data_IF_665793190670
#
_entry.id   IF_665793190670
#
_cell.length_a   1.000
_cell.length_b   1.000
_cell.length_c   1.000
_cell.angle_alpha   90.00
_cell.angle_beta   90.00
_cell.angle_gamma   90.00
#
_symmetry.space_group_name_H-M   'P 1'
#
loop_
_entity.id
_entity.type
_entity.pdbx_description
1 polymer ?
#
# COMPACT_ATOMS: atom_id res chain seq x y z
N UNK A 1 -12.01 19.91 -3.27
CA UNK A 1 -10.80 19.42 -2.36
C UNK A 1 -11.76 19.99 -0.80
N UNK A 2 -11.58 19.04 0.47
CA UNK A 2 -12.63 19.67 1.55
C UNK A 2 -11.75 19.92 1.83
N UNK A 3 -11.88 21.55 2.47
CA UNK A 3 -11.19 23.05 3.12
C UNK A 3 -10.26 22.07 4.20
N UNK A 4 -10.86 21.36 4.84
CA UNK A 4 -10.10 20.19 6.28
C UNK A 4 -8.90 19.60 4.73
N UNK A 5 -9.37 18.61 4.26
CA UNK A 5 -8.11 17.94 3.51
C UNK A 5 -6.77 18.65 3.02
N UNK A 6 -7.64 20.15 2.54
CA UNK A 6 -5.84 21.70 2.02
C UNK A 6 -5.69 21.60 3.20
N UNK A 7 -6.05 21.82 4.73
CA UNK A 7 -5.34 22.23 5.83
C UNK A 7 -4.34 20.81 6.19
N UNK A 8 -5.00 19.94 6.22
CA UNK A 8 -3.77 18.50 6.51
C UNK A 8 -2.50 18.38 5.99
N UNK A 9 -2.85 18.74 4.39
CA UNK A 9 -2.09 18.41 3.24
C UNK A 9 -0.80 20.08 4.02
N UNK A 10 -1.25 20.75 4.27
CA UNK A 10 -0.26 22.09 4.58
C UNK A 10 0.36 21.81 5.67
N UNK A 11 -0.31 21.52 6.93
CA UNK A 11 0.28 20.80 7.85
C UNK A 11 1.64 19.55 7.72
N UNK A 12 1.13 18.81 7.32
CA UNK A 12 1.76 17.70 6.36
C UNK A 12 3.38 17.83 5.92
N UNK A 13 3.55 18.68 5.18
CA UNK A 13 4.38 20.24 4.30
C UNK A 13 5.17 20.67 5.06
N UNK A 14 4.66 21.50 5.98
CA UNK A 14 5.16 22.17 7.29
C UNK A 14 5.86 21.33 8.52
N UNK A 15 5.41 20.15 8.42
CA UNK A 15 6.05 19.29 9.38
C UNK A 15 7.48 18.24 8.30
N UNK A 16 6.90 18.03 7.50
CA UNK A 16 8.24 17.63 6.26
C UNK A 16 9.37 18.41 6.61
N UNK A 17 9.28 20.03 6.55
CA UNK A 17 10.45 20.42 6.51
C UNK A 17 11.02 20.78 7.60
N UNK A 18 10.24 20.74 8.38
CA UNK A 18 11.00 20.61 10.03
C UNK A 18 12.49 20.00 10.51
N UNK A 19 11.46 17.85 9.72
CA UNK A 19 11.84 16.90 10.26
C UNK A 19 13.10 16.83 9.15
N UNK A 20 12.94 17.27 8.06
CA UNK A 20 14.14 17.61 6.87
C UNK A 20 15.37 18.19 7.07
N UNK A 21 14.70 19.77 8.26
CA UNK A 21 15.91 20.31 8.85
C UNK A 21 16.65 20.52 10.03
N UNK A 22 15.72 19.04 10.70
CA UNK A 22 16.29 19.12 12.24
C UNK A 22 16.88 17.74 12.60
N UNK A 23 17.18 16.65 10.98
CA UNK A 23 17.96 15.44 11.48
C UNK A 23 17.19 14.96 13.01
N UNK A 24 16.29 15.08 13.75
CA UNK A 24 15.68 14.06 14.54
C UNK A 24 14.69 13.08 14.65
N UNK A 25 15.16 12.04 15.06
CA UNK A 25 13.77 10.93 15.39
C UNK A 25 12.82 11.39 15.82
N UNK A 26 12.44 12.16 16.67
CA UNK A 26 11.19 12.36 17.27
C UNK A 26 10.38 13.45 15.92
N UNK A 27 10.85 14.08 15.09
CA UNK A 27 10.39 14.65 14.32
C UNK A 27 9.76 13.80 12.93
N UNK A 28 10.61 12.58 12.88
CA UNK A 28 10.27 12.08 11.85
C UNK A 28 9.11 11.08 12.33
N UNK A 29 9.03 10.85 13.31
CA UNK A 29 8.33 9.68 14.25
C UNK A 29 6.58 10.60 14.18
N UNK A 30 6.81 12.11 14.56
CA UNK A 30 5.37 12.87 14.49
C UNK A 30 5.11 13.04 13.01
N UNK A 31 5.99 12.70 11.94
CA UNK A 31 5.61 13.17 10.66
C UNK A 31 5.27 11.81 10.11
N UNK A 32 5.50 10.86 10.62
CA UNK A 32 5.13 9.54 10.12
C UNK A 32 3.59 9.23 10.72
N UNK A 33 3.19 9.80 11.97
CA UNK A 33 2.06 9.62 12.54
C UNK A 33 0.81 10.25 11.55
N UNK A 34 1.66 12.14 11.24
CA UNK A 34 1.01 12.92 10.47
C UNK A 34 0.86 12.76 8.98
N UNK A 35 1.67 11.78 8.36
CA UNK A 35 1.25 10.41 6.88
C UNK A 35 0.18 9.84 7.17
N UNK A 36 -0.19 8.92 8.10
CA UNK A 36 -0.94 8.20 8.10
C UNK A 36 -2.55 8.72 8.02
N UNK A 37 -2.75 9.39 8.84
CA UNK A 37 -3.63 10.07 9.31
C UNK A 37 -3.83 11.27 8.30
N UNK A 38 -3.48 11.45 6.89
CA UNK A 38 -3.72 12.15 5.97
C UNK A 38 -3.67 11.42 5.36
N UNK A 39 -3.56 9.73 4.79
CA UNK A 39 -4.19 8.76 3.83
C UNK A 39 -5.33 8.86 4.63
N UNK A 40 -5.51 8.42 5.33
CA UNK A 40 -6.63 7.53 6.43
C UNK A 40 -7.78 8.68 5.75
N UNK A 41 -7.43 9.91 5.87
CA UNK A 41 -8.52 11.45 5.70
C UNK A 41 -8.89 10.89 4.42
N UNK A 42 -8.09 11.00 3.23
CA UNK A 42 -8.28 10.98 1.98
C UNK A 42 -9.07 9.44 1.49
N UNK A 43 -8.70 8.58 2.11
CA UNK A 43 -9.13 7.10 1.59
C UNK A 43 -10.88 7.33 2.49
N UNK A 44 -11.44 7.72 2.92
CA UNK A 44 -12.18 8.53 4.07
C UNK A 44 -13.56 9.14 2.73
N UNK A 45 -12.53 10.20 2.56
CA UNK A 45 -13.33 11.33 1.26
C UNK A 45 -13.43 10.79 0.29
N UNK A 46 -12.65 9.87 -0.22
CA UNK A 46 -12.50 9.08 -1.48
C UNK A 46 -13.96 8.28 -1.63
N UNK A 47 -14.19 7.30 -0.55
CA UNK A 47 -15.32 6.26 -0.16
C UNK A 47 -16.43 6.84 0.53
N UNK A 48 -16.57 8.00 0.61
CA UNK A 48 -17.60 8.98 1.34
C UNK A 48 -18.50 9.15 0.12
N UNK A 49 -17.74 9.69 -0.77
CA UNK A 49 -17.84 10.72 -2.23
C UNK A 49 -18.65 9.62 -3.29
N UNK A 50 -18.51 7.96 -2.92
CA UNK A 50 -19.19 6.94 -4.31
C UNK A 50 -20.13 6.03 -3.02
N UNK A 51 -20.27 6.28 -1.72
CA UNK A 51 -20.99 5.76 -1.27
C UNK A 51 -22.68 4.93 -1.78
N UNK A 52 -23.39 5.32 -2.70
CA UNK A 52 -24.88 5.24 -3.44
C UNK A 52 -24.32 4.21 -4.32
N UNK A 53 -23.22 4.89 -5.00
CA UNK A 53 -22.55 4.12 -6.24
C UNK A 53 -22.27 2.52 -5.95
N UNK A 54 -21.83 2.45 -4.86
CA UNK A 54 -20.63 1.36 -3.95
C UNK A 54 -22.02 0.47 -3.74
N UNK A 55 -23.33 1.29 -3.23
CA UNK A 55 -24.36 0.18 -2.86
C UNK A 55 -25.34 -0.24 -3.77
N UNK A 56 -25.19 0.58 -4.77
CA UNK A 56 -26.20 -0.25 -6.36
C UNK A 56 -25.42 -1.17 -7.11
N UNK A 57 -24.12 -1.17 -6.95
CA UNK A 57 -23.25 -2.14 -7.51
C UNK A 57 -23.54 -3.22 -6.38
N UNK A 58 -23.39 -3.28 -5.04
CA UNK A 58 -23.35 -4.49 -4.49
C UNK A 58 -24.81 -5.14 -4.71
N UNK A 59 -25.78 -4.46 -4.53
CA UNK A 59 -27.54 -4.94 -4.66
C UNK A 59 -27.50 -5.42 -6.10
N UNK A 60 -26.43 -5.23 -7.39
CA UNK A 60 -26.32 -5.37 -8.48
C UNK A 60 -26.13 -6.94 -8.36
N UNK A 61 -25.02 -7.09 -7.95
CA UNK A 61 -23.93 -7.97 -7.51
C UNK A 61 -24.88 -9.55 -7.15
N UNK A 62 -25.78 -9.09 -5.70
CA UNK A 62 -26.39 -9.92 -5.04
C UNK A 62 -27.40 -10.74 -5.73
N UNK A 63 -28.43 -9.77 -7.26
CA UNK A 63 -28.92 -10.09 -7.65
C UNK A 63 -28.57 -11.32 -8.90
N UNK A 64 -27.14 -11.11 -9.46
CA UNK A 64 -26.69 -11.58 -10.04
C UNK A 64 -26.59 -11.02 -11.68
N UNK A 65 -26.77 -9.47 -11.32
CA UNK A 65 -26.55 -8.92 -12.75
C UNK A 65 -25.55 -8.64 -13.01
N UNK A 66 -24.79 -8.67 -14.24
CA UNK A 66 -24.01 -8.41 -15.13
C UNK A 66 -23.36 -7.13 -14.49
N UNK A 67 -21.98 -6.63 -14.12
CA UNK A 67 -21.35 -5.23 -14.00
C UNK A 67 -21.26 -4.90 -15.44
N UNK A 68 -21.56 -3.22 -15.97
CA UNK A 68 -20.81 -2.51 -16.60
C UNK A 68 -19.30 -2.33 -17.25
N UNK A 69 -18.56 -1.70 -17.97
CA UNK A 69 -17.18 -1.64 -17.76
C UNK A 69 -17.25 -0.36 -16.58
N UNK A 70 -17.97 0.99 -16.73
CA UNK A 70 -18.04 1.84 -15.35
C UNK A 70 -18.11 1.61 -14.36
N UNK A 71 -18.93 0.41 -13.77
CA UNK A 71 -18.96 -0.51 -12.26
C UNK A 71 -17.91 -1.34 -12.17
N UNK A 72 -17.22 -2.01 -13.25
CA UNK A 72 -15.94 -3.12 -12.88
C UNK A 72 -14.91 -1.63 -12.80
N UNK A 73 -14.68 -0.86 -13.64
CA UNK A 73 -13.64 0.53 -13.17
C UNK A 73 -14.22 1.41 -11.57
N UNK A 74 -15.22 1.09 -11.56
CA UNK A 74 -15.82 1.90 -9.99
C UNK A 74 -15.20 0.65 -8.48
N UNK A 75 -15.25 -0.54 -9.29
CA UNK A 75 -15.04 -1.72 -8.12
C UNK A 75 -13.42 -1.51 -8.00
N UNK A 76 -12.67 -1.37 -9.35
CA UNK A 76 -11.73 -1.18 -9.60
C UNK A 76 -10.77 -0.67 -8.74
N UNK A 77 -11.49 0.81 -8.91
CA UNK A 77 -11.13 1.73 -8.07
C UNK A 77 -10.74 1.31 -6.01
N UNK A 78 -11.97 1.13 -5.92
CA UNK A 78 -12.15 0.87 -4.74
C UNK A 78 -11.59 -0.22 -3.55
N UNK A 79 -11.74 -1.57 -4.18
CA UNK A 79 -11.24 -2.53 -4.06
C UNK A 79 -9.37 -2.61 -4.39
N UNK A 80 -8.65 -2.21 -5.23
CA UNK A 80 -7.12 -1.94 -5.84
C UNK A 80 -6.78 -0.75 -6.14
N UNK A 81 -7.44 0.98 -6.04
CA UNK A 81 -7.36 1.72 -6.69
C UNK A 81 -5.96 2.43 -5.96
N UNK A 82 -6.04 2.05 -4.80
CA UNK A 82 -4.60 2.36 -3.36
C UNK A 82 -3.17 2.02 -4.35
N UNK A 83 -3.76 0.37 -4.18
CA UNK A 83 -2.53 -0.53 -5.29
C UNK A 83 -2.08 0.16 -6.31
N UNK A 84 -2.92 0.15 -7.42
CA UNK A 84 -2.37 1.07 -8.90
C UNK A 84 -2.03 2.05 -8.69
N UNK A 85 -2.15 3.32 -7.88
CA UNK A 85 -2.04 4.28 -7.65
C UNK A 85 -0.69 4.35 -6.77
N UNK A 86 -0.43 3.44 -5.86
CA UNK A 86 1.21 3.57 -5.74
C UNK A 86 2.36 2.46 -6.61
N UNK A 87 1.31 1.76 -7.15
CA UNK A 87 2.71 0.98 -8.43
C UNK A 87 3.22 1.55 -9.54
N UNK A 88 1.95 2.62 -9.50
CA UNK A 88 2.34 4.20 -10.89
C UNK A 88 3.69 5.00 -10.20
N UNK A 89 3.47 5.59 -8.67
CA UNK A 89 4.31 6.45 -8.49
C UNK A 89 5.79 6.24 -7.86
N UNK A 90 5.48 4.35 -7.27
CA UNK A 90 6.83 4.00 -6.84
C UNK A 90 7.83 3.77 -8.04
N UNK A 91 9.20 4.29 -7.75
CA UNK A 91 10.41 3.99 -8.72
C UNK A 91 11.80 3.02 -7.88
N UNK A 92 11.83 3.06 -6.63
CA UNK A 92 12.83 2.65 -6.28
C UNK A 92 13.21 1.12 -6.02
N UNK A 93 12.05 0.60 -6.38
CA UNK A 93 11.86 -1.21 -6.53
C UNK A 93 13.51 -2.15 -6.71
N UNK A 94 13.96 -1.06 -7.93
CA UNK A 94 15.08 -1.72 -8.68
C UNK A 94 15.98 -0.91 -7.59
N UNK A 95 15.96 -0.27 -7.14
CA UNK A 95 17.58 0.13 -5.72
C UNK A 95 17.16 -0.69 -4.41
N UNK A 96 15.82 -0.83 -4.20
CA UNK A 96 15.98 -1.87 -3.38
C UNK A 96 16.08 -3.27 -3.26
N UNK A 97 16.09 -3.99 -4.99
CA UNK A 97 16.87 -4.92 -5.39
C UNK A 97 18.15 -5.05 -5.16
N UNK A 98 19.18 -3.92 -5.77
CA UNK A 98 19.95 -3.65 -6.10
C UNK A 98 20.98 -3.81 -4.43
N UNK A 99 20.40 -2.75 -3.40
CA UNK A 99 20.75 -2.89 -2.24
C UNK A 99 20.92 -4.42 -1.64
N UNK A 100 19.46 -4.76 -1.90
CA UNK A 100 19.52 -6.09 -1.10
C UNK A 100 19.89 -7.25 -1.38
N UNK A 101 21.25 -7.30 -2.71
CA UNK A 101 22.09 -7.95 -3.46
C UNK A 101 23.62 -7.55 -3.05
N UNK A 102 23.32 -6.18 -2.55
CA UNK A 102 25.19 -5.68 -1.51
C UNK A 102 25.08 -6.26 -0.59
N UNK A 103 24.16 -6.36 -0.27
CA UNK A 103 24.07 -7.08 1.86
C UNK A 103 24.66 -8.18 1.59
N UNK A 104 23.53 -9.25 0.56
CA UNK A 104 23.51 -10.41 0.66
C UNK A 104 25.28 -10.93 0.19
N UNK A 105 26.25 -9.97 -0.62
CA UNK A 105 27.02 -10.08 -0.93
C UNK A 105 27.85 -10.21 -0.31
N UNK A 106 27.80 -9.05 0.48
CA UNK A 106 28.54 -8.28 1.62
C UNK A 106 28.67 -9.71 3.17
N UNK A 107 27.57 -10.66 3.48
CA UNK A 107 26.94 -11.61 4.17
C UNK A 107 28.21 -12.88 3.60
N UNK A 108 28.24 -12.98 2.23
CA UNK A 108 28.32 -14.06 1.55
C UNK A 108 30.39 -14.17 2.00
N UNK A 109 31.41 -13.00 1.50
CA UNK A 109 31.85 -12.55 2.01
C UNK A 109 32.25 -12.50 3.38
N UNK A 110 31.39 -12.40 4.94
CA UNK A 110 32.08 -12.52 6.24
C UNK A 110 32.13 -14.27 6.46
N UNK A 111 30.99 -14.73 5.17
CA UNK A 111 30.78 -16.35 5.36
C UNK A 111 31.75 -17.53 4.94
N UNK A 112 32.66 -16.70 3.73
CA UNK A 112 33.92 -17.62 3.36
C UNK A 112 35.19 -17.44 4.25
N UNK A 113 34.78 -16.91 5.21
CA UNK A 113 36.02 -16.50 6.35
C UNK A 113 36.03 -18.14 7.64
N UNK A 114 36.93 -18.53 8.19
CA UNK A 114 36.85 -19.91 8.56
C UNK A 114 36.14 -19.66 10.51
N UNK A 115 36.73 -18.22 10.81
CA UNK A 115 35.77 -17.71 11.59
C UNK A 115 35.89 -16.36 12.09
N UNK A 116 35.02 -15.53 12.45
CA UNK A 116 34.31 -14.64 12.56
C UNK A 116 34.96 -13.77 13.86
N UNK A 117 35.77 -12.95 13.94
CA UNK A 117 36.34 -12.03 14.92
C UNK A 117 34.87 -11.18 15.13
N UNK A 118 35.27 -10.41 16.71
CA UNK A 118 34.32 -9.43 17.40
C UNK A 118 33.81 -8.68 16.41
N UNK A 119 34.59 -8.19 15.50
CA UNK A 119 34.35 -6.52 14.53
C UNK A 119 32.84 -7.44 13.56
N UNK A 120 33.55 -8.51 12.84
CA UNK A 120 33.05 -9.04 11.75
C UNK A 120 31.68 -9.66 11.87
N UNK A 121 31.66 -9.73 13.81
CA UNK A 121 29.77 -10.36 14.27
C UNK A 121 29.06 -9.26 14.22
N UNK A 122 29.89 -8.24 14.91
CA UNK A 122 29.48 -6.83 14.26
C UNK A 122 28.65 -5.76 12.83
N UNK A 123 29.69 -6.42 12.23
CA UNK A 123 29.30 -5.99 10.82
C UNK A 123 28.40 -6.80 10.42
N UNK A 124 28.03 -8.62 10.22
CA UNK A 124 27.14 -9.17 10.58
C UNK A 124 25.70 -9.17 11.08
N UNK A 125 25.97 -8.02 12.38
CA UNK A 125 24.47 -7.54 13.02
C UNK A 125 23.94 -6.36 12.05
N UNK A 126 24.92 -5.53 11.87
CA UNK A 126 24.39 -4.38 11.33
C UNK A 126 23.84 -4.36 9.80
N UNK A 127 24.34 -5.29 8.71
CA UNK A 127 24.09 -5.76 7.56
C UNK A 127 22.38 -6.79 7.98
N UNK A 128 22.37 -7.39 8.68
CA UNK A 128 20.91 -7.81 8.94
C UNK A 128 20.28 -7.09 9.19
N UNK A 129 20.51 -5.75 9.88
CA UNK A 129 19.56 -4.88 10.49
C UNK A 129 19.10 -4.18 9.48
N UNK A 130 20.25 -3.40 8.39
CA UNK A 130 19.96 -2.57 7.07
C UNK A 130 18.88 -3.95 6.32
N UNK A 131 18.72 -5.29 6.07
CA UNK A 131 17.88 -5.90 5.81
C UNK A 131 17.10 -6.51 6.26
N UNK A 132 16.84 -5.76 7.58
CA UNK A 132 15.29 -5.85 7.96
C UNK A 132 14.29 -4.67 7.54
N UNK A 133 15.30 -3.50 7.91
CA UNK A 133 14.41 -2.18 7.50
C UNK A 133 14.43 -2.42 5.62
N UNK A 134 15.20 -2.86 5.43
CA UNK A 134 14.52 -2.96 3.72
C UNK A 134 13.39 -3.83 3.28
N UNK A 135 13.54 -5.22 3.48
CA UNK A 135 12.63 -6.27 3.18
C UNK A 135 11.31 -5.70 3.05
N UNK A 136 10.39 -5.37 4.36
CA UNK A 136 9.28 -4.46 4.18
C UNK A 136 8.97 -4.10 3.11
N UNK A 137 9.87 -2.85 2.48
CA UNK A 137 9.13 -2.10 1.47
C UNK A 137 9.45 -2.95 0.21
N UNK A 138 10.35 -3.98 -0.47
CA UNK A 138 9.83 -5.19 -1.48
C UNK A 138 8.94 -5.86 -1.21
N UNK A 139 8.95 -6.15 -0.21
CA UNK A 139 7.24 -6.77 0.21
C UNK A 139 6.14 -6.71 -0.49
N UNK A 140 6.41 -5.54 0.19
CA UNK A 140 5.08 -4.36 0.43
C UNK A 140 4.78 -3.91 -1.60
N UNK A 141 5.65 -4.12 -2.32
CA UNK A 141 5.64 -3.64 -3.77
C UNK A 141 5.29 -5.08 -4.20
N UNK A 142 5.78 -6.20 -3.98
CA UNK A 142 5.23 -7.49 -4.23
C UNK A 142 3.57 -7.95 -4.30
N UNK A 143 3.30 -7.84 -2.90
CA UNK A 143 1.83 -7.67 -2.17
C UNK A 143 1.00 -6.92 -3.10
N UNK A 144 1.19 -5.85 -3.49
CA UNK A 144 0.28 -4.59 -4.18
C UNK A 144 0.04 -5.05 -5.69
N UNK A 145 1.48 -5.31 -6.16
CA UNK A 145 1.34 -5.79 -7.34
C UNK A 145 0.73 -7.37 -7.97
N UNK A 146 0.72 -8.54 -7.00
CA UNK A 146 -0.24 -9.31 -6.54
C UNK A 146 -1.70 -9.02 -6.45
N UNK A 147 -1.78 -7.75 -5.69
CA UNK A 147 -3.26 -7.40 -5.31
C UNK A 147 -3.98 -7.09 -6.37
N UNK A 148 -3.15 -5.98 -7.14
CA UNK A 148 -3.74 -5.92 -8.41
C UNK A 148 -3.87 -7.22 -9.39
N UNK A 149 -3.43 -8.00 -9.85
CA UNK A 149 -3.11 -8.95 -10.84
C UNK A 149 -4.11 -9.78 -10.46
N UNK A 150 -4.19 -10.35 -9.17
CA UNK A 150 -5.81 -11.24 -8.74
C UNK A 150 -6.74 -10.67 -8.55
N UNK A 151 -6.97 -9.46 -8.85
CA UNK A 151 -8.18 -8.86 -8.88
C UNK A 151 -8.37 -8.57 -10.47
N UNK A 152 -7.54 -8.22 -11.59
CA UNK A 152 -7.75 -7.97 -13.28
C UNK A 152 -8.25 -9.81 -13.47
N UNK A 153 -7.66 -10.96 -13.09
CA UNK A 153 -7.85 -11.99 -13.05
C UNK A 153 -9.26 -12.12 -12.36
N UNK A 154 -9.60 -12.18 -12.13
CA UNK A 154 -10.88 -12.09 -11.35
C UNK A 154 -12.15 -11.52 -12.31
N UNK A 155 -11.29 -10.21 -12.30
CA UNK A 155 -12.93 -9.84 -13.36
C UNK A 155 -12.00 -9.79 -15.35
N UNK A 156 -11.77 -10.72 -15.41
CA UNK A 156 -11.63 -11.12 -16.75
C UNK A 156 -12.94 -11.43 -17.41
N UNK A 157 -13.83 -12.02 -16.64
CA UNK A 157 -15.17 -12.22 -17.26
C UNK A 157 -15.82 -11.77 -17.94
N UNK A 158 -15.80 -10.07 -17.92
CA UNK A 158 -16.45 -8.82 -18.63
C UNK A 158 -17.62 -8.49 -17.70
N UNK A 159 -17.65 -8.48 -16.30
CA UNK A 159 -18.40 -8.25 -15.46
C UNK A 159 -19.66 -9.20 -15.09
N UNK A 160 -19.35 -10.30 -15.77
CA UNK A 160 -20.43 -11.88 -15.09
C UNK A 160 -19.08 -12.76 -14.26
N UNK A 161 -19.80 -12.32 -12.97
CA UNK A 161 -18.93 -13.14 -11.58
C UNK A 161 -19.58 -14.27 -11.38
N UNK A 162 -18.94 -15.54 -11.26
CA UNK A 162 -19.56 -16.90 -10.91
C UNK A 162 -20.55 -16.27 -9.33
N UNK A 163 -21.66 -16.88 -9.20
CA UNK A 163 -22.71 -16.40 -8.04
C UNK A 163 -21.87 -16.20 -6.42
N UNK A 164 -20.63 -17.29 -6.22
CA UNK A 164 -20.07 -17.08 -5.11
C UNK A 164 -19.52 -15.84 -5.10
N UNK A 165 -18.36 -15.82 -6.22
CA UNK A 165 -17.05 -14.43 -6.42
C UNK A 165 -18.42 -13.05 -6.39
N UNK A 166 -18.97 -13.13 -7.04
CA UNK A 166 -20.28 -11.54 -6.67
C UNK A 166 -20.61 -11.69 -5.25
N UNK A 167 -21.28 -12.30 -4.41
CA UNK A 167 -21.85 -12.78 -3.15
C UNK A 167 -20.75 -12.16 -2.17
N UNK A 168 -19.23 -12.86 -2.49
CA UNK A 168 -18.32 -12.33 -2.10
C UNK A 168 -17.93 -10.56 -1.97
N UNK A 169 -17.71 -10.75 -3.30
CA UNK A 169 -17.03 -9.05 -4.25
C UNK A 169 -18.30 -7.88 -3.17
N UNK A 170 -19.52 -8.38 -3.47
CA UNK A 170 -21.08 -7.74 -2.66
C UNK A 170 -20.49 -7.53 -1.41
N UNK A 171 -19.91 -8.68 -0.37
CA UNK A 171 -19.93 -7.89 1.11
C UNK A 171 -18.55 -7.44 1.07
N UNK A 172 -17.73 -7.74 0.56
CA UNK A 172 -16.47 -6.85 0.71
C UNK A 172 -16.67 -5.16 0.63
N UNK A 173 -17.35 -4.67 -0.67
CA UNK A 173 -17.83 -3.61 -1.13
C UNK A 173 -18.96 -2.75 0.03
N UNK A 174 -19.68 -4.00 0.87
CA UNK A 174 -20.60 -3.23 1.62
C UNK A 174 -19.59 -2.95 3.24
N UNK A 175 -18.57 -3.75 3.34
CA UNK A 175 -17.59 -3.95 4.44
C UNK A 175 -16.90 -2.44 4.36
N UNK A 176 -16.51 -1.93 2.92
CA UNK A 176 -15.22 -1.17 2.96
C UNK A 176 -16.00 0.07 2.87
N UNK A 177 -17.43 0.49 2.46
CA UNK A 177 -18.26 1.82 2.68
C UNK A 177 -18.62 1.75 4.01
N UNK A 178 -18.41 0.56 4.86
CA UNK A 178 -18.95 0.99 6.49
C UNK A 178 -18.02 0.89 7.37
N UNK A 179 -17.26 0.66 6.88
CA UNK A 179 -16.17 0.52 8.17
C UNK A 179 -15.50 2.75 7.96
N UNK A 180 -15.43 3.00 9.24
CA UNK A 180 -14.69 4.02 9.34
C UNK A 180 -12.96 3.61 9.19
N UNK A 181 -11.86 4.61 8.64
CA UNK A 181 -10.57 4.17 9.02
C UNK A 181 -10.17 3.81 10.17
N UNK A 182 -10.40 2.25 10.23
CA UNK A 182 -9.49 2.13 11.89
C UNK A 182 -7.93 2.98 11.91
#
# INVERSE_FOLDING_TARGET
MSTQLHAQIEQLLTMAEQALTSENAAAYEALTARVSSLDEAARELFQSSFVRQYHDIANKLDRGETLSSDEIEAVRLLIVGDAKFYLQHENNYGDWQTELRRLISEIVQLRNRATLSGIEMLTLQALCRDARNLLPSLVNYLRERERLQRFEETMQGGGQLAPGTAQFLSNVIREMIASPAL
#
